data_IF_517399062415
#
_entry.id   IF_517399062415
#
_cell.length_a   1.000
_cell.length_b   1.000
_cell.length_c   1.000
_cell.angle_alpha   90.00
_cell.angle_beta   90.00
_cell.angle_gamma   90.00
#
_symmetry.space_group_name_H-M   'P 1'
#
loop_
_entity.id
_entity.type
_entity.pdbx_description
1 polymer ?
#
# COMPACT_ATOMS: atom_id res chain seq x y z
N UNK A 1 -6.69 -16.30 1.76
CA UNK A 1 -6.42 -15.63 0.90
C UNK A 1 -4.78 -17.02 0.06
N UNK A 2 -4.04 -17.24 0.72
CA UNK A 2 -2.96 -18.59 0.59
C UNK A 2 -3.15 -19.49 -0.16
N UNK A 3 -4.62 -20.34 0.18
CA UNK A 3 -5.19 -20.73 -0.20
C UNK A 3 -5.91 -21.01 -1.83
N UNK A 4 -6.54 -19.74 -1.77
CA UNK A 4 -6.77 -19.17 -2.90
C UNK A 4 -5.86 -19.13 -4.26
N UNK A 5 -4.66 -18.88 -3.60
CA UNK A 5 -3.28 -18.53 -4.33
C UNK A 5 -2.90 -19.92 -4.37
N UNK A 6 -2.80 -20.62 -4.33
CA UNK A 6 -2.16 -22.01 -4.28
C UNK A 6 -3.29 -23.08 -5.23
N UNK A 7 -4.50 -22.57 -5.19
CA UNK A 7 -5.53 -22.73 -6.25
C UNK A 7 -6.21 -22.35 -6.73
N UNK A 8 -5.39 -21.41 -7.92
CA UNK A 8 -5.20 -20.52 -8.94
C UNK A 8 -5.74 -21.22 -10.36
N UNK A 9 -4.64 -21.86 -10.39
CA UNK A 9 -4.34 -22.10 -11.75
C UNK A 9 -5.55 -23.17 -12.08
N UNK A 10 -6.03 -24.11 -10.81
CA UNK A 10 -6.68 -25.30 -11.08
C UNK A 10 -8.05 -24.82 -11.02
N UNK A 11 -8.54 -23.56 -10.37
CA UNK A 11 -9.83 -22.50 -10.52
C UNK A 11 -9.66 -21.86 -11.67
N UNK A 12 -9.02 -21.69 -12.41
CA UNK A 12 -8.85 -20.24 -13.85
C UNK A 12 -9.10 -21.60 -14.70
N UNK A 13 -9.13 -22.95 -14.85
CA UNK A 13 -9.47 -24.19 -15.74
C UNK A 13 -10.81 -24.53 -15.08
N UNK A 14 -11.69 -23.98 -14.14
CA UNK A 14 -12.70 -24.43 -13.48
C UNK A 14 -14.24 -23.82 -13.61
N UNK A 15 -13.77 -22.26 -14.27
CA UNK A 15 -14.58 -20.87 -14.03
C UNK A 15 -14.66 -20.45 -15.72
N UNK A 16 -15.77 -19.60 -15.61
CA UNK A 16 -15.33 -18.58 -16.77
C UNK A 16 -14.39 -17.13 -16.89
N UNK A 17 -13.79 -17.15 -15.69
CA UNK A 17 -12.75 -16.15 -15.90
C UNK A 17 -12.00 -15.71 -14.60
N UNK A 18 -10.28 -15.64 -15.19
CA UNK A 18 -9.62 -15.30 -13.96
C UNK A 18 -9.95 -14.06 -12.88
N UNK A 19 -11.18 -13.10 -13.69
CA UNK A 19 -11.47 -11.66 -13.29
C UNK A 19 -12.72 -12.40 -12.21
N UNK A 20 -13.32 -13.15 -12.11
CA UNK A 20 -14.75 -13.62 -11.66
C UNK A 20 -14.16 -14.18 -9.94
N UNK A 21 -13.06 -14.93 -9.85
CA UNK A 21 -12.24 -16.02 -9.11
C UNK A 21 -11.75 -14.29 -8.00
N UNK A 22 -10.86 -14.19 -8.49
CA UNK A 22 -10.23 -12.63 -8.14
C UNK A 22 -11.32 -11.68 -6.65
N UNK A 23 -11.64 -11.59 -8.02
CA UNK A 23 -13.51 -10.11 -6.95
C UNK A 23 -14.14 -11.22 -5.98
N UNK A 24 -14.13 -12.36 -5.97
CA UNK A 24 -14.86 -13.13 -4.86
C UNK A 24 -13.51 -13.34 -3.79
N UNK A 25 -12.77 -13.69 -4.14
CA UNK A 25 -11.93 -13.73 -2.79
C UNK A 25 -11.65 -12.40 -2.09
N UNK A 26 -11.63 -11.14 -3.08
CA UNK A 26 -11.27 -9.47 -2.51
C UNK A 26 -12.60 -9.61 -1.85
N UNK A 27 -13.67 -9.59 -2.57
CA UNK A 27 -14.96 -9.32 -1.21
C UNK A 27 -15.71 -10.36 -0.25
N UNK A 28 -14.33 -11.71 0.16
CA UNK A 28 -14.52 -12.48 1.02
C UNK A 28 -13.69 -12.16 2.00
N UNK A 29 -12.69 -11.55 1.56
CA UNK A 29 -11.53 -10.87 2.65
C UNK A 29 -11.43 -9.51 3.21
N UNK A 30 -12.16 -8.55 2.41
CA UNK A 30 -12.92 -7.22 2.94
C UNK A 30 -13.98 -7.67 4.06
N UNK A 31 -14.56 -8.28 3.19
CA UNK A 31 -16.07 -8.37 4.15
C UNK A 31 -15.60 -9.37 5.74
N UNK A 32 -14.81 -9.99 5.63
CA UNK A 32 -14.02 -10.81 6.98
C UNK A 32 -13.33 -9.41 7.65
N UNK A 33 -12.40 -8.54 7.38
CA UNK A 33 -11.86 -7.85 7.65
C UNK A 33 -12.52 -6.87 8.11
N UNK A 34 -13.47 -6.24 7.43
CA UNK A 34 -15.14 -5.35 8.18
C UNK A 34 -15.73 -5.96 9.08
N UNK A 35 -16.14 -7.68 9.14
CA UNK A 35 -16.90 -7.88 10.20
C UNK A 35 -15.87 -8.42 11.48
N UNK A 36 -14.68 -8.24 11.38
CA UNK A 36 -13.55 -8.20 12.24
C UNK A 36 -13.41 -7.34 13.62
N UNK A 37 -12.84 -5.70 12.50
CA UNK A 37 -12.79 -4.27 12.86
C UNK A 37 -13.94 -3.89 13.50
N UNK A 38 -15.35 -4.38 13.44
CA UNK A 38 -16.87 -4.08 13.54
C UNK A 38 -16.50 -4.19 15.11
N UNK A 39 -16.21 -6.16 15.32
CA UNK A 39 -16.71 -6.67 16.62
C UNK A 39 -16.09 -5.42 17.72
N UNK A 40 -14.20 -4.98 17.05
CA UNK A 40 -13.98 -3.82 17.96
C UNK A 40 -14.44 -2.81 18.26
N UNK A 41 -14.87 -2.44 17.28
CA UNK A 41 -15.12 -0.89 17.04
C UNK A 41 -16.69 -0.52 16.04
N UNK A 42 -17.66 -0.65 17.13
CA UNK A 42 -19.22 -0.30 16.40
C UNK A 42 -19.06 0.86 15.64
N UNK A 43 -18.74 1.67 15.49
CA UNK A 43 -19.26 2.99 15.60
C UNK A 43 -18.34 3.99 13.95
N UNK A 44 -16.85 3.04 14.09
CA UNK A 44 -16.48 3.52 13.28
C UNK A 44 -16.76 3.18 11.18
N UNK A 45 -16.20 4.22 10.69
CA UNK A 45 -17.06 3.83 9.33
C UNK A 45 -15.69 3.52 8.35
N UNK A 46 -15.68 2.87 7.55
CA UNK A 46 -14.88 2.40 6.26
C UNK A 46 -14.77 2.86 5.14
N UNK A 47 -13.47 2.71 4.25
CA UNK A 47 -13.27 3.30 3.18
C UNK A 47 -13.37 1.93 2.57
N UNK A 48 -13.05 1.22 1.33
CA UNK A 48 -12.69 0.33 1.47
C UNK A 48 -12.79 -0.31 -0.12
N UNK A 49 -11.77 -0.64 -0.96
CA UNK A 49 -11.90 -0.55 -2.37
C UNK A 49 -13.00 -1.71 -2.90
N UNK A 50 -13.86 -2.73 -2.52
CA UNK A 50 -14.75 -3.31 -3.05
C UNK A 50 -16.22 -2.91 -2.95
N UNK A 51 -16.22 -2.56 -1.56
CA UNK A 51 -17.75 -2.01 -1.51
C UNK A 51 -17.67 -0.38 -1.22
N UNK A 52 -16.75 0.11 -1.21
CA UNK A 52 -16.72 1.72 -1.26
C UNK A 52 -16.84 2.28 -0.04
N UNK A 53 -17.41 3.21 0.18
CA UNK A 53 -17.60 3.95 1.80
C UNK A 53 -18.97 3.27 2.46
N UNK A 54 -18.93 3.20 3.43
CA UNK A 54 -19.85 2.82 4.66
C UNK A 54 -19.47 3.53 5.83
N UNK A 55 -20.96 4.19 5.67
CA UNK A 55 -20.96 5.25 7.45
C UNK A 55 -21.66 4.41 8.22
N UNK A 56 -20.68 4.72 9.48
CA UNK A 56 -21.25 4.46 10.95
C UNK A 56 -21.59 5.88 11.47
N UNK A 57 -21.65 5.81 12.84
CA UNK A 57 -22.19 6.66 13.51
C UNK A 57 -20.94 7.61 13.54
N UNK A 58 -19.98 7.22 13.58
CA UNK A 58 -18.94 8.20 13.56
C UNK A 58 -17.75 8.30 12.59
N UNK A 59 -18.10 9.40 12.03
CA UNK A 59 -18.10 10.29 10.36
C UNK A 59 -16.49 10.76 10.52
N UNK A 60 -16.22 10.90 11.27
CA UNK A 60 -14.49 11.06 11.19
C UNK A 60 -13.43 10.10 12.10
N UNK A 61 -13.73 9.10 11.68
CA UNK A 61 -12.77 7.92 12.00
C UNK A 61 -13.10 6.77 11.03
N UNK A 62 -11.91 6.31 10.14
CA UNK A 62 -12.36 5.34 8.99
C UNK A 62 -11.06 4.14 9.06
N UNK A 63 -12.02 2.79 8.96
CA UNK A 63 -10.65 1.74 8.78
C UNK A 63 -10.70 2.15 7.20
N UNK A 64 -9.27 2.13 6.51
CA UNK A 64 -9.36 2.07 5.53
C UNK A 64 -8.89 0.94 5.04
N UNK A 65 -9.30 -0.22 3.33
CA UNK A 65 -9.33 -1.52 3.48
C UNK A 65 -8.83 -1.38 2.06
N UNK A 66 -7.63 -2.22 1.66
CA UNK A 66 -7.24 -2.86 0.37
C UNK A 66 -7.18 -4.39 0.73
N UNK A 67 -8.19 -5.23 0.68
CA UNK A 67 -7.91 -6.51 0.32
C UNK A 67 -6.99 -7.38 0.14
N UNK A 68 -6.62 -6.97 -1.24
CA UNK A 68 -5.24 -7.71 -2.13
C UNK A 68 -5.27 -6.47 -3.03
N UNK A 69 -3.93 -5.69 -2.20
CA UNK A 69 -3.15 -4.42 -3.29
C UNK A 69 -2.47 -5.48 -4.09
N UNK A 70 -2.14 -5.24 -5.18
CA UNK A 70 -1.84 -6.46 -6.62
C UNK A 70 -2.14 -7.40 -6.90
N UNK A 71 -3.74 -7.74 -7.16
CA UNK A 71 -4.63 -8.16 -7.61
C UNK A 71 -4.24 -8.42 -8.77
N UNK A 72 -3.54 -7.97 -10.14
CA UNK A 72 -3.16 -8.25 -11.31
C UNK A 72 -2.18 -9.35 -11.13
N UNK A 73 -0.99 -9.51 -9.97
CA UNK A 73 -0.43 -10.39 -9.65
C UNK A 73 -0.69 -11.77 -8.76
N UNK A 74 -1.95 -11.33 -7.67
CA UNK A 74 -2.50 -12.60 -7.40
C UNK A 74 -3.01 -13.42 -8.97
N UNK A 75 -3.71 -12.87 -9.86
CA UNK A 75 -4.21 -13.66 -10.95
C UNK A 75 -3.60 -14.28 -11.79
N UNK A 76 -2.61 -13.98 -11.74
CA UNK A 76 -1.46 -14.90 -12.13
C UNK A 76 0.05 -15.76 -11.90
N UNK A 77 -0.54 -15.96 -10.04
CA UNK A 77 0.24 -16.75 -9.96
C UNK A 77 1.55 -16.07 -9.21
N UNK A 78 2.16 -14.53 -9.40
CA UNK A 78 3.06 -14.12 -8.97
C UNK A 78 2.72 -14.03 -7.56
N UNK A 79 4.34 -14.78 -6.61
CA UNK A 79 3.92 -14.07 -5.39
C UNK A 79 3.97 -13.01 -4.78
N UNK A 80 3.60 -11.59 -4.94
CA UNK A 80 3.81 -10.21 -4.69
C UNK A 80 2.45 -9.42 -4.50
N UNK A 81 1.83 -9.46 -3.50
CA UNK A 81 0.59 -9.10 -3.23
C UNK A 81 0.37 -8.67 -1.63
N UNK A 82 -0.40 -8.00 -0.87
CA UNK A 82 -0.54 -7.76 0.10
C UNK A 82 -1.97 -7.55 0.10
N UNK A 83 -2.33 -7.58 1.85
CA UNK A 83 -3.51 -7.23 2.30
C UNK A 83 -3.26 -5.69 3.02
N UNK A 84 -3.74 -4.43 2.46
CA UNK A 84 -3.76 -3.26 3.62
C UNK A 84 -4.85 -2.86 4.13
N UNK A 85 -4.15 -2.37 5.75
CA UNK A 85 -5.56 -1.56 6.37
C UNK A 85 -4.71 -0.60 7.06
N UNK A 86 -5.69 0.54 7.12
CA UNK A 86 -5.18 1.44 7.90
C UNK A 86 -6.83 2.15 8.98
N UNK A 87 -5.86 3.20 9.98
CA UNK A 87 -6.93 3.63 10.66
C UNK A 87 -6.88 5.56 10.66
N UNK A 88 -8.00 6.40 10.34
CA UNK A 88 -8.21 7.59 10.31
C UNK A 88 -8.31 8.16 10.70
N UNK A 89 -8.09 8.89 11.54
CA UNK A 89 -8.85 9.59 12.86
C UNK A 89 -8.87 11.45 12.42
N UNK A 90 -9.84 11.76 12.15
CA UNK A 90 -9.97 13.47 11.89
C UNK A 90 -9.08 13.68 10.66
N UNK A 91 -9.36 12.93 9.43
CA UNK A 91 -7.84 12.76 8.42
C UNK A 91 -6.66 12.87 8.39
N UNK A 92 -6.57 12.33 9.66
CA UNK A 92 -5.09 11.96 9.75
C UNK A 92 -4.68 10.51 10.00
N UNK A 93 -3.99 9.65 9.26
CA UNK A 93 -3.54 8.17 9.23
C UNK A 93 -3.06 8.43 10.69
N UNK A 94 -3.29 7.02 11.36
CA UNK A 94 -3.01 6.89 12.78
C UNK A 94 -2.10 5.33 12.89
N UNK A 95 -2.62 4.64 12.34
CA UNK A 95 -2.91 2.98 12.12
C UNK A 95 -2.09 2.78 10.76
N UNK A 96 -1.01 1.72 10.64
CA UNK A 96 -0.95 1.01 9.12
C UNK A 96 -0.87 -0.13 9.57
N UNK A 97 -1.10 -1.00 8.63
CA UNK A 97 -1.03 -2.59 8.50
C UNK A 97 -0.67 -2.84 7.55
N UNK A 98 0.21 -3.43 7.02
CA UNK A 98 0.74 -4.37 5.14
C UNK A 98 1.02 -6.04 5.00
N UNK A 99 0.25 -6.37 5.08
CA UNK A 99 0.84 -7.91 5.39
C UNK A 99 0.80 -8.58 3.65
N UNK A 100 2.32 -9.05 3.93
CA UNK A 100 2.69 -9.96 2.93
C UNK A 100 2.14 -11.13 3.02
N UNK A 101 1.21 -11.96 2.36
CA UNK A 101 0.81 -13.50 3.17
C UNK A 101 1.81 -14.47 2.55
N UNK A 102 2.67 -14.45 1.55
CA UNK A 102 3.60 -15.32 1.38
C UNK A 102 4.85 -15.29 1.65
N UNK A 103 5.05 -14.11 2.08
CA UNK A 103 6.36 -14.18 2.43
C UNK A 103 6.61 -14.05 4.26
N UNK A 104 5.51 -14.01 4.58
CA UNK A 104 5.06 -14.10 5.76
C UNK A 104 5.43 -12.83 6.51
N UNK A 105 5.76 -11.81 6.04
CA UNK A 105 5.90 -10.19 6.48
C UNK A 105 4.50 -9.55 6.73
N UNK A 106 5.20 -8.90 7.94
CA UNK A 106 4.16 -7.80 8.51
C UNK A 106 4.67 -6.26 8.42
N UNK A 107 4.47 -5.64 8.25
CA UNK A 107 4.58 -4.47 8.34
C UNK A 107 3.88 -2.86 8.86
N UNK A 108 3.61 -3.12 9.83
CA UNK A 108 2.87 -2.11 10.79
C UNK A 108 3.41 -0.40 11.33
N UNK A 109 2.99 0.06 11.93
CA UNK A 109 3.07 1.41 12.47
C UNK A 109 2.11 1.82 13.16
N UNK A 110 2.52 2.50 14.20
CA UNK A 110 1.66 3.30 15.10
C UNK A 110 2.01 4.69 15.22
N UNK A 111 1.66 6.01 15.23
CA UNK A 111 1.48 7.49 15.28
C UNK A 111 2.30 7.45 16.63
N UNK A 112 3.72 8.16 16.79
CA UNK A 112 4.61 8.33 17.38
C UNK A 112 5.13 7.24 18.23
N UNK A 113 5.02 5.81 17.70
CA UNK A 113 5.09 4.53 18.27
C UNK A 113 6.19 4.27 17.42
N UNK A 114 6.36 4.45 16.47
CA UNK A 114 7.60 4.22 15.21
C UNK A 114 7.05 2.65 14.39
N UNK A 115 7.59 2.50 13.41
CA UNK A 115 7.55 1.43 12.31
C UNK A 115 8.31 0.62 12.49
N UNK A 116 7.65 -0.75 11.99
CA UNK A 116 8.28 -2.61 12.59
C UNK A 116 7.89 -3.09 11.17
N UNK A 117 8.89 -4.02 11.02
CA UNK A 117 8.87 -5.02 9.82
C UNK A 117 8.68 -6.59 10.86
N UNK A 118 7.97 -7.01 11.54
CA UNK A 118 7.65 -8.63 12.43
C UNK A 118 7.85 -8.05 13.71
N UNK A 119 9.26 -8.23 13.83
CA UNK A 119 9.15 -7.95 15.58
C UNK A 119 10.38 -7.12 15.64
N UNK A 120 11.17 -6.82 14.16
CA UNK A 120 11.89 -5.75 14.26
C UNK A 120 11.26 -4.26 14.22
N UNK A 121 12.45 -3.44 14.17
CA UNK A 121 11.90 -1.87 13.93
C UNK A 121 12.52 -1.47 12.66
N UNK A 122 11.81 -1.21 12.06
CA UNK A 122 11.82 -0.72 10.49
C UNK A 122 12.31 0.65 10.58
N UNK A 123 13.34 1.46 9.34
CA UNK A 123 13.69 2.35 9.53
C UNK A 123 14.09 2.54 7.46
N UNK A 124 13.86 3.80 7.13
CA UNK A 124 13.98 3.84 5.60
C UNK A 124 15.28 4.00 5.95
N UNK A 125 16.17 4.03 4.08
CA UNK A 125 17.30 3.48 3.80
C UNK A 125 18.29 4.97 4.54
N UNK A 126 19.47 4.98 4.42
CA UNK A 126 20.31 5.88 4.45
C UNK A 126 21.01 6.77 3.63
N UNK A 127 20.76 5.84 2.17
CA UNK A 127 21.17 6.88 1.04
C UNK A 127 20.85 8.08 1.00
N UNK A 128 21.94 9.14 0.49
CA UNK A 128 22.02 10.73 0.05
C UNK A 128 21.84 10.49 -1.84
N UNK A 129 22.93 9.49 -2.37
CA UNK A 129 23.35 9.62 -3.76
C UNK A 129 21.71 9.07 -4.37
N UNK A 130 21.08 9.69 -5.52
CA UNK A 130 20.02 8.93 -6.12
C UNK A 130 20.37 8.20 -6.88
N UNK A 131 21.68 7.85 -7.77
CA UNK A 131 21.91 7.29 -8.77
C UNK A 131 22.25 6.06 -8.23
N UNK A 132 22.42 5.98 -6.72
CA UNK A 132 22.48 4.52 -6.12
C UNK A 132 21.60 3.92 -5.65
N UNK A 133 20.37 4.64 -5.71
CA UNK A 133 18.68 4.21 -5.04
C UNK A 133 18.13 3.34 -6.46
N UNK A 134 17.30 2.48 -5.28
CA UNK A 134 16.25 1.69 -6.35
C UNK A 134 14.71 2.37 -5.29
N UNK A 135 13.80 2.86 -6.96
CA UNK A 135 12.68 3.03 -6.48
C UNK A 135 11.69 2.23 -6.49
N UNK A 136 10.36 1.88 -6.44
CA UNK A 136 9.38 1.34 -6.63
C UNK A 136 8.43 2.55 -7.31
N UNK A 137 7.51 1.76 -8.51
CA UNK A 137 6.71 2.89 -9.67
C UNK A 137 5.92 1.71 -10.77
N UNK A 138 5.16 2.15 -10.82
CA UNK A 138 4.01 1.70 -11.58
C UNK A 138 3.27 2.51 -12.63
N UNK A 139 4.21 3.89 -12.51
CA UNK A 139 4.14 4.70 -13.74
C UNK A 139 4.53 4.49 -15.40
N UNK A 140 3.38 4.32 -15.76
CA UNK A 140 3.71 3.99 -17.71
C UNK A 140 4.92 5.20 -18.24
N UNK A 141 5.89 5.14 -18.90
CA UNK A 141 6.73 5.66 -19.88
C UNK A 141 8.00 6.54 -18.73
N UNK A 142 8.11 6.29 -17.46
CA UNK A 142 8.85 6.88 -16.71
C UNK A 142 10.01 6.61 -16.97
N UNK A 143 10.49 5.49 -17.23
CA UNK A 143 11.75 4.83 -17.76
C UNK A 143 12.47 5.55 -18.97
N UNK A 144 11.58 5.87 -20.00
CA UNK A 144 11.79 7.16 -20.96
C UNK A 144 12.33 8.13 -20.80
N UNK A 145 12.01 8.96 -19.81
CA UNK A 145 11.88 10.60 -19.27
C UNK A 145 12.93 10.03 -17.90
N UNK A 146 13.51 9.10 -17.30
CA UNK A 146 14.74 9.02 -16.53
C UNK A 146 15.13 7.78 -16.87
N UNK A 147 16.10 7.33 -17.94
CA UNK A 147 16.59 6.27 -18.05
C UNK A 147 18.10 6.02 -16.90
N UNK A 148 18.22 6.96 -15.86
CA UNK A 148 19.81 6.73 -15.12
C UNK A 148 19.01 6.35 -13.86
N UNK A 149 17.56 6.06 -13.88
CA UNK A 149 16.96 5.72 -12.25
C UNK A 149 16.81 4.34 -12.38
N UNK A 150 17.33 3.39 -11.32
CA UNK A 150 16.80 2.31 -11.19
C UNK A 150 15.63 1.74 -10.44
N UNK A 151 14.66 1.89 -11.64
CA UNK A 151 12.97 1.04 -11.22
C UNK A 151 13.03 -0.45 -11.02
N UNK A 152 11.93 -0.24 -9.97
CA UNK A 152 11.02 -1.63 -10.40
C UNK A 152 9.26 -1.07 -10.55
N UNK A 153 8.66 -1.79 -11.29
CA UNK A 153 7.58 -2.12 -11.31
C UNK A 153 6.97 -3.16 -10.71
N UNK A 154 6.28 -3.18 -9.41
CA UNK A 154 6.39 -4.53 -9.05
C UNK A 154 4.49 -4.90 -8.84
N UNK A 155 3.83 -3.79 -9.24
CA UNK A 155 2.23 -4.08 -9.59
C UNK A 155 1.84 -3.87 -7.82
N UNK A 156 2.30 -3.61 -6.95
CA UNK A 156 2.07 -3.78 -5.55
C UNK A 156 2.40 -2.39 -5.02
N UNK A 157 1.61 -1.81 -4.60
CA UNK A 157 1.76 -0.07 -4.20
C UNK A 157 2.30 -0.32 -2.35
N UNK A 158 1.38 -1.01 -2.04
CA UNK A 158 1.47 -1.08 -0.47
C UNK A 158 3.06 -1.92 0.11
N UNK A 159 2.95 -2.65 -1.02
CA UNK A 159 4.61 -3.51 -0.68
C UNK A 159 5.42 -2.88 -1.14
N UNK A 160 5.94 -1.66 -2.23
CA UNK A 160 6.87 -1.05 -2.40
C UNK A 160 6.95 0.32 -1.73
N UNK A 161 6.28 0.77 -0.90
CA UNK A 161 5.68 1.94 0.45
C UNK A 161 6.41 0.91 1.63
N UNK A 162 6.15 -0.26 1.77
CA UNK A 162 6.19 -1.11 3.37
C UNK A 162 8.07 -1.04 2.62
N UNK A 163 8.57 -1.64 1.71
CA UNK A 163 9.61 -1.31 1.36
C UNK A 163 10.55 -0.17 1.29
N UNK A 164 10.11 0.86 0.83
CA UNK A 164 10.50 1.60 1.37
C UNK A 164 10.68 2.31 3.00
N UNK A 165 9.76 1.94 3.51
CA UNK A 165 9.58 2.48 5.31
C UNK A 165 10.35 1.21 5.73
N UNK A 166 11.07 0.31 5.21
CA UNK A 166 12.24 -0.52 5.91
C UNK A 166 13.08 -0.84 5.38
N UNK A 167 13.69 0.10 4.45
CA UNK A 167 15.02 0.76 3.86
C UNK A 167 15.29 -0.58 2.72
N UNK A 168 14.26 -1.58 1.81
CA UNK A 168 14.78 -2.04 1.22
C UNK A 168 14.59 -1.76 -0.26
N UNK A 169 13.87 -0.33 -0.67
CA UNK A 169 13.69 0.65 -1.47
C UNK A 169 13.66 1.91 -0.60
N UNK A 170 14.49 2.75 -1.61
CA UNK A 170 15.31 3.98 -1.30
C UNK A 170 13.68 5.22 -1.72
N UNK A 171 12.79 4.84 -2.40
CA UNK A 171 11.78 5.47 -2.85
C UNK A 171 10.59 5.54 -3.27
N UNK A 172 9.42 5.87 -2.97
CA UNK A 172 8.40 5.46 -4.24
C UNK A 172 7.40 6.36 -4.73
N UNK A 173 6.99 6.76 -6.43
CA UNK A 173 6.29 7.49 -6.38
C UNK A 173 5.55 6.82 -7.52
N UNK A 174 4.11 7.56 -7.78
CA UNK A 174 3.02 6.99 -7.97
C UNK A 174 2.31 8.25 -8.66
N UNK A 175 1.32 8.41 -9.88
CA UNK A 175 0.36 9.07 -10.16
C UNK A 175 -0.35 8.73 -9.61
N UNK A 176 -2.10 9.35 -9.57
CA UNK A 176 -3.14 8.87 -9.52
C UNK A 176 -3.46 7.82 -9.03
N UNK A 177 -2.95 7.21 -8.02
CA UNK A 177 -3.41 6.07 -7.08
C UNK A 177 -4.47 6.37 -6.58
N UNK A 178 -5.05 5.70 -5.82
CA UNK A 178 -5.94 5.08 -4.99
C UNK A 178 -5.49 5.16 -3.28
N UNK A 179 -6.59 5.93 -2.36
CA UNK A 179 -6.37 6.32 -0.87
C UNK A 179 -6.34 4.91 -0.17
N UNK A 180 -6.50 3.51 -0.45
CA UNK A 180 -6.54 2.72 -0.06
C UNK A 180 -5.09 1.63 -0.16
N UNK A 181 -4.62 2.10 -1.79
CA UNK A 181 -3.27 1.44 -2.04
C UNK A 181 -2.40 1.86 -0.91
N UNK A 182 -2.43 3.41 -0.64
CA UNK A 182 -1.32 4.11 0.48
C UNK A 182 -1.51 4.45 1.36
N UNK A 183 -2.49 4.38 2.34
CA UNK A 183 -2.83 5.08 3.39
C UNK A 183 -2.25 4.39 4.71
N UNK A 184 -2.22 2.69 4.88
CA UNK A 184 -1.31 2.26 5.16
C UNK A 184 0.09 2.46 5.44
N UNK A 185 0.82 2.07 4.36
CA UNK A 185 2.20 2.39 3.75
C UNK A 185 2.70 4.23 4.07
N UNK A 186 2.11 5.12 4.14
CA UNK A 186 2.05 6.42 4.33
C UNK A 186 2.66 6.29 5.53
N UNK A 187 2.11 6.05 6.86
CA UNK A 187 2.49 6.11 7.98
C UNK A 187 3.17 5.15 8.90
N UNK A 188 3.84 4.11 7.69
CA UNK A 188 4.60 2.75 7.90
C UNK A 188 5.88 4.01 7.54
N UNK A 189 5.95 4.65 6.28
CA UNK A 189 7.04 5.39 5.65
C UNK A 189 7.25 6.45 6.86
N UNK A 190 6.39 7.13 7.23
CA UNK A 190 7.01 8.36 8.23
C UNK A 190 7.31 7.92 9.82
N UNK A 191 6.85 6.99 10.04
CA UNK A 191 6.99 6.37 11.58
C UNK A 191 8.73 5.55 11.11
N UNK A 192 9.04 5.33 10.07
CA UNK A 192 10.33 5.01 9.87
C UNK A 192 11.48 5.87 9.53
N UNK A 193 10.95 7.00 10.08
CA UNK A 193 11.77 8.20 9.68
C UNK A 193 12.25 9.03 8.07
N UNK A 194 11.30 8.49 7.72
CA UNK A 194 11.06 8.83 5.72
C UNK A 194 9.72 9.95 5.72
N UNK A 195 9.74 10.73 4.57
CA UNK A 195 8.90 11.63 4.30
C UNK A 195 8.27 11.05 3.15
N UNK A 196 6.64 11.41 3.40
CA UNK A 196 5.48 11.19 2.23
C UNK A 196 5.02 12.67 2.12
N UNK A 197 4.32 13.33 0.73
CA UNK A 197 4.12 14.04 0.29
C UNK A 197 2.61 14.09 1.18
N UNK A 198 1.99 15.37 1.69
CA UNK A 198 0.46 15.44 2.11
C UNK A 198 -0.42 14.96 1.44
N UNK A 199 -1.05 14.06 1.97
CA UNK A 199 -2.52 13.84 1.19
C UNK A 199 -4.16 14.23 1.86
N UNK A 200 -3.50 15.48 2.48
CA UNK A 200 -4.78 16.02 2.82
C UNK A 200 -5.85 16.91 2.45
N UNK A 201 -6.17 16.76 0.85
CA UNK A 201 -7.03 16.80 -0.23
C UNK A 201 -7.64 15.95 -0.72
N UNK A 202 -7.95 14.56 0.05
CA UNK A 202 -8.43 13.70 -0.31
C UNK A 202 -9.54 13.30 -1.12
N UNK A 203 -9.60 13.33 -2.46
CA UNK A 203 -10.04 12.77 -3.42
C UNK A 203 -9.80 11.11 -3.33
N UNK A 204 -10.50 10.11 -2.50
CA UNK A 204 -10.66 9.00 -2.72
C UNK A 204 -9.99 8.00 -3.54
N UNK A 205 -9.86 8.88 -4.89
CA UNK A 205 -9.50 8.53 -6.21
C UNK A 205 -7.90 9.33 -6.86
N UNK A 206 -7.15 8.95 -7.02
CA UNK A 206 -6.25 10.01 -8.17
C UNK A 206 -5.20 10.91 -7.33
N UNK A 207 -4.74 9.96 -6.50
CA UNK A 207 -3.60 10.73 -5.03
C UNK A 207 -2.10 10.72 -5.96
N UNK A 208 -1.36 11.50 -6.21
CA UNK A 208 -0.21 11.84 -5.80
C UNK A 208 0.97 11.22 -5.31
N UNK A 209 1.49 10.02 -4.82
CA UNK A 209 2.10 10.14 -3.82
C UNK A 209 3.74 9.96 -4.41
N UNK A 210 4.58 10.96 -3.34
CA UNK A 210 6.05 10.60 -3.33
C UNK A 210 6.61 10.35 -1.81
N UNK A 211 7.33 9.24 -1.94
CA UNK A 211 7.68 9.19 -0.74
C UNK A 211 9.62 8.70 -0.83
N UNK A 212 9.61 8.77 0.44
CA UNK A 212 11.66 8.39 0.62
C UNK A 212 12.41 8.45 2.08
N UNK A 213 13.26 8.16 2.17
CA UNK A 213 14.14 9.05 3.13
C UNK A 213 14.10 10.49 3.12
N UNK A 214 14.61 11.41 3.75
CA UNK A 214 14.34 12.78 3.77
C UNK A 214 15.01 13.58 2.57
N UNK A 215 16.18 12.68 2.21
CA UNK A 215 17.18 13.46 0.97
C UNK A 215 16.76 12.71 0.03
N UNK A 216 16.40 11.65 -0.09
CA UNK A 216 16.12 11.06 -1.41
C UNK A 216 14.45 12.01 -2.11
N UNK A 217 13.52 11.83 -0.75
CA UNK A 217 12.66 12.75 -1.10
C UNK A 217 12.58 14.02 -1.84
N UNK A 218 13.55 14.79 -1.13
CA UNK A 218 13.56 16.10 -1.24
C UNK A 218 14.53 15.88 -3.08
N UNK A 219 15.57 15.20 -3.98
CA UNK A 219 15.73 15.08 -4.39
C UNK A 219 14.76 14.80 -5.31
N UNK A 220 13.83 13.85 -5.47
CA UNK A 220 12.73 13.56 -5.70
C UNK A 220 11.60 14.51 -6.87
N UNK A 221 11.69 15.39 -5.33
CA UNK A 221 10.54 16.29 -5.77
C UNK A 221 11.10 17.25 -6.72
N UNK A 222 12.64 17.79 -6.66
CA UNK A 222 13.06 18.88 -7.52
C UNK A 222 13.68 18.00 -9.02
N UNK A 223 12.95 16.43 -9.34
CA UNK A 223 13.76 15.57 -10.58
C UNK A 223 12.33 15.53 -11.17
N UNK A 224 11.52 15.01 -10.72
CA UNK A 224 10.31 14.56 -10.28
C UNK A 224 8.65 15.45 -10.84
N UNK A 225 9.09 17.20 -10.51
CA UNK A 225 8.13 18.19 -10.77
C UNK A 225 7.53 18.54 -11.96
N UNK A 226 8.39 17.83 -12.92
CA UNK A 226 7.35 18.09 -14.43
C UNK A 226 6.78 16.68 -15.01
N UNK A 227 6.43 16.06 -14.04
CA UNK A 227 5.65 14.80 -13.66
C UNK A 227 4.38 14.46 -13.68
#
# INVERSE_FOLDING_TARGET
INRDFGEIENLQVAKKGPKDFVTKTDKRVEKILIDELSKTKKNYSFITEETGTILNKNKDIFWIIDPIDGTTNFLHGIPHFAISVALQINKEIVIGLIVDPIKNEIFYADKSSGSFMNNGRARVSKKSNIDDCLFGTDNDGIKSVYPKLNLRNSGCAALDLAYVGCGRLDGYFHNKINLWDIAAGKIIVEEAGGKVNNLSDFELNKIDVRAGNPDIYEKMLKKLNNF
#
